data_IF_664734113328
#
_entry.id   IF_664734113328
#
_cell.length_a   1.000
_cell.length_b   1.000
_cell.length_c   1.000
_cell.angle_alpha   90.00
_cell.angle_beta   90.00
_cell.angle_gamma   90.00
#
_symmetry.space_group_name_H-M   'P 1'
#
loop_
_entity.id
_entity.type
_entity.pdbx_description
1 polymer ?
#
# COMPACT_ATOMS: atom_id res chain seq x y z
N UNK A 1 10.64 21.55 6.54
CA UNK A 1 11.93 20.53 7.01
C UNK A 1 11.72 19.38 7.08
N UNK A 2 12.83 18.40 6.59
CA UNK A 2 13.14 17.20 6.54
C UNK A 2 13.25 16.75 7.69
N UNK A 3 12.44 16.07 8.31
CA UNK A 3 12.90 15.22 8.95
C UNK A 3 13.04 13.16 8.63
N UNK A 4 14.25 13.45 8.07
CA UNK A 4 15.30 12.15 7.91
C UNK A 4 14.73 11.45 9.04
N UNK A 5 14.26 10.31 9.57
CA UNK A 5 13.93 9.50 10.59
C UNK A 5 14.50 8.16 9.44
N UNK A 6 16.47 7.70 9.38
CA UNK A 6 16.59 6.49 9.18
C UNK A 6 15.92 5.51 10.56
N UNK A 7 16.03 4.82 9.58
CA UNK A 7 15.09 3.33 10.53
C UNK A 7 16.48 2.92 11.61
N UNK A 8 16.08 1.50 12.48
CA UNK A 8 16.42 1.32 13.51
C UNK A 8 17.17 -0.18 13.24
N UNK A 9 17.51 -1.08 11.95
CA UNK A 9 17.53 -1.98 11.52
C UNK A 9 18.99 -2.33 10.98
N UNK A 10 19.91 -2.63 11.57
CA UNK A 10 21.07 -2.55 10.95
C UNK A 10 21.13 -4.21 9.89
N UNK A 11 21.82 -3.55 8.69
CA UNK A 11 22.09 -4.63 7.18
C UNK A 11 20.81 -4.44 6.78
N UNK A 12 19.31 -3.50 6.68
CA UNK A 12 18.68 -3.45 6.22
C UNK A 12 18.59 -1.89 5.45
N UNK A 13 18.03 -2.08 3.80
CA UNK A 13 18.10 -1.16 3.09
C UNK A 13 16.94 -0.90 3.09
N UNK A 14 16.61 0.54 3.11
CA UNK A 14 15.37 1.31 2.90
C UNK A 14 15.40 2.28 2.00
N UNK A 15 14.35 2.58 0.92
CA UNK A 15 14.15 3.29 0.25
C UNK A 15 12.63 3.60 0.20
N UNK A 16 12.69 4.81 0.30
CA UNK A 16 11.83 6.30 -0.49
C UNK A 16 11.36 5.81 -1.39
N UNK A 17 9.99 5.12 -2.11
CA UNK A 17 9.46 4.86 -3.49
C UNK A 17 8.11 5.03 -3.86
N UNK A 18 7.42 5.65 -5.15
CA UNK A 18 6.27 5.27 -5.41
C UNK A 18 5.30 3.74 -5.48
N UNK A 19 4.51 3.58 -5.09
CA UNK A 19 4.36 2.23 -4.99
C UNK A 19 3.51 1.81 -6.89
N UNK A 20 2.86 3.27 -7.25
CA UNK A 20 2.30 3.14 -8.57
C UNK A 20 3.82 3.61 -9.61
N UNK A 21 4.67 3.13 -9.43
CA UNK A 21 6.02 3.47 -9.91
C UNK A 21 5.91 1.90 -10.20
N UNK A 22 6.89 1.17 -11.11
CA UNK A 22 7.86 0.15 -11.21
C UNK A 22 8.63 -0.11 -10.35
N UNK A 23 9.25 -1.40 -9.79
CA UNK A 23 10.06 -1.70 -8.82
C UNK A 23 11.45 -1.93 -9.64
N UNK A 24 11.84 -0.91 -10.29
CA UNK A 24 13.31 -1.01 -11.13
C UNK A 24 14.72 -1.33 -10.48
N UNK A 25 14.40 -0.72 -9.25
CA UNK A 25 15.55 -1.02 -8.47
C UNK A 25 15.48 -2.80 -7.60
N UNK A 26 14.69 -3.24 -7.99
CA UNK A 26 14.75 -5.31 -7.81
C UNK A 26 14.62 -5.71 -9.42
N UNK A 27 16.12 -6.39 -9.74
CA UNK A 27 15.49 -7.41 -10.51
C UNK A 27 14.54 -8.51 -10.49
N UNK A 28 14.43 -8.97 -12.20
CA UNK A 28 13.52 -10.26 -11.88
C UNK A 28 13.84 -11.44 -10.58
N UNK A 29 13.38 -12.38 -10.57
CA UNK A 29 13.87 -13.29 -9.58
C UNK A 29 14.34 -13.15 -8.29
N UNK A 30 14.53 -11.83 -7.78
CA UNK A 30 15.53 -11.43 -6.77
C UNK A 30 15.00 -11.99 -5.64
N UNK A 31 13.75 -12.03 -5.30
CA UNK A 31 13.80 -12.01 -3.54
C UNK A 31 12.91 -13.43 -3.94
N UNK A 32 12.92 -13.73 -2.20
CA UNK A 32 12.12 -15.09 -1.91
C UNK A 32 10.89 -15.13 -1.26
N UNK A 33 10.73 -13.68 -0.53
CA UNK A 33 9.35 -13.46 -0.23
C UNK A 33 9.39 -11.76 -0.43
N UNK A 34 8.00 -11.45 -0.71
CA UNK A 34 7.52 -9.84 -0.52
C UNK A 34 6.54 -9.99 0.19
N UNK A 35 6.62 -8.94 1.36
CA UNK A 35 5.70 -8.46 2.69
C UNK A 35 4.97 -7.59 2.39
N UNK A 36 3.51 -7.36 2.20
CA UNK A 36 3.06 -5.80 1.29
C UNK A 36 1.60 -6.01 2.91
N UNK A 37 2.28 -4.96 4.13
CA UNK A 37 1.37 -5.17 5.32
C UNK A 37 0.86 -3.52 5.29
N UNK A 38 -0.59 -3.45 4.55
CA UNK A 38 -1.82 -2.90 4.91
C UNK A 38 -1.86 -1.69 4.47
N UNK A 39 -1.08 -2.11 3.37
CA UNK A 39 -0.56 -0.64 2.19
C UNK A 39 -1.33 -0.77 0.81
N UNK A 40 -2.14 -1.72 0.28
CA UNK A 40 -2.01 -2.26 -0.66
C UNK A 40 -3.44 -1.34 -1.54
N UNK A 41 -3.96 -0.85 -0.03
CA UNK A 41 -5.44 -0.23 -0.40
C UNK A 41 -5.47 1.39 -1.28
N UNK A 42 -4.13 1.85 -0.81
CA UNK A 42 -3.57 2.82 -1.24
C UNK A 42 -2.75 3.30 -2.45
N UNK A 43 -2.76 1.75 -3.31
CA UNK A 43 -2.27 2.22 -4.78
C UNK A 43 -3.23 1.92 -5.89
N UNK A 44 -3.41 2.80 -6.85
CA UNK A 44 -4.22 3.17 -7.64
C UNK A 44 -4.19 1.84 -8.53
N UNK A 45 -3.31 1.18 -9.08
CA UNK A 45 -3.53 0.32 -9.51
C UNK A 45 -2.41 -1.68 -9.09
N UNK A 46 -3.47 -1.70 -8.09
CA UNK A 46 -3.10 -2.92 -7.27
C UNK A 46 -2.84 -3.99 -8.11
N UNK A 47 -3.04 -3.96 -9.49
CA UNK A 47 -3.03 -5.10 -10.16
C UNK A 47 -1.41 -5.05 -10.59
N UNK A 48 -1.53 -3.99 -11.28
CA UNK A 48 0.34 -3.57 -11.63
C UNK A 48 0.97 -3.86 -10.64
N UNK A 49 1.00 -3.72 -9.38
CA UNK A 49 2.23 -3.68 -8.32
C UNK A 49 1.76 -5.29 -7.71
N UNK A 50 0.82 -5.84 -8.06
CA UNK A 50 1.07 -7.35 -7.77
C UNK A 50 1.83 -8.19 -9.42
N UNK A 51 1.17 -7.69 -10.44
CA UNK A 51 2.10 -8.13 -11.40
C UNK A 51 3.83 -7.93 -11.08
N UNK A 52 4.48 -6.62 -10.47
CA UNK A 52 5.53 -6.14 -10.03
C UNK A 52 6.33 -6.98 -9.05
N UNK A 53 5.47 -7.58 -8.10
CA UNK A 53 5.72 -8.88 -6.95
C UNK A 53 6.02 -9.86 -7.36
N UNK A 54 4.96 -10.52 -8.65
CA UNK A 54 5.29 -11.49 -8.96
C UNK A 54 7.12 -11.49 -9.94
N UNK A 55 6.95 -10.61 -10.62
CA UNK A 55 8.27 -10.49 -11.69
C UNK A 55 9.53 -10.59 -10.78
N UNK A 56 9.56 -9.56 -9.35
CA UNK A 56 10.78 -9.58 -8.39
C UNK A 56 10.85 -11.25 -7.33
N UNK A 57 10.06 -11.80 -7.79
CA UNK A 57 9.75 -13.33 -6.69
C UNK A 57 10.24 -14.01 -7.86
N UNK A 58 11.02 -15.34 -7.06
CA UNK A 58 11.93 -16.14 -7.46
C UNK A 58 10.90 -16.97 -8.21
N UNK A 59 10.90 -17.93 -8.76
CA UNK A 59 10.36 -19.37 -9.12
C UNK A 59 9.49 -19.98 -7.49
N UNK A 60 8.44 -20.09 -7.67
CA UNK A 60 8.24 -21.03 -5.79
C UNK A 60 8.24 -19.67 -5.11
N UNK A 61 8.64 -18.57 -4.88
CA UNK A 61 8.61 -17.33 -3.68
C UNK A 61 7.50 -17.13 -3.18
N UNK A 62 7.28 -16.33 -2.35
CA UNK A 62 5.53 -16.20 -1.43
C UNK A 62 5.56 -14.86 -1.19
N UNK A 63 4.68 -14.26 -1.89
CA UNK A 63 3.42 -13.40 -1.36
C UNK A 63 2.99 -13.24 -0.42
N UNK A 64 3.20 -12.11 0.99
CA UNK A 64 2.37 -12.26 2.23
C UNK A 64 1.58 -10.83 1.94
N UNK A 65 0.22 -10.50 1.81
CA UNK A 65 -0.16 -9.33 1.79
C UNK A 65 -1.03 -9.42 2.61
N UNK A 66 -1.32 -8.51 3.55
CA UNK A 66 -2.44 -7.69 4.46
C UNK A 66 -3.44 -6.82 3.83
N UNK A 67 -4.11 -6.89 3.94
CA UNK A 67 -5.51 -5.48 3.68
C UNK A 67 -6.08 -5.16 4.97
N UNK A 68 -6.73 -3.88 4.91
CA UNK A 68 -7.62 -3.68 5.99
C UNK A 68 -9.14 -4.46 5.81
N UNK A 69 -9.70 -5.04 6.70
CA UNK A 69 -10.93 -5.28 6.70
C UNK A 69 -11.90 -4.67 6.11
N UNK A 70 -12.70 -4.79 5.01
CA UNK A 70 -13.45 -4.23 4.35
C UNK A 70 -14.71 -3.30 5.26
N UNK A 71 -15.43 -4.18 6.32
CA UNK A 71 -16.24 -3.78 7.73
C UNK A 71 -15.57 -2.68 8.22
N UNK A 72 -14.67 -2.31 8.57
CA UNK A 72 -13.46 -1.32 9.39
C UNK A 72 -13.72 0.27 8.83
N UNK A 73 -14.04 0.14 7.82
CA UNK A 73 -14.11 1.39 6.79
C UNK A 73 -15.94 1.43 6.64
N UNK A 74 -16.96 0.82 6.38
CA UNK A 74 -18.16 0.80 6.36
C UNK A 74 -18.90 1.46 7.80
N UNK A 75 -18.06 0.29 8.74
CA UNK A 75 -18.19 0.60 10.33
C UNK A 75 -18.24 2.37 10.90
N UNK A 76 -17.23 2.84 10.33
CA UNK A 76 -16.42 4.04 10.62
C UNK A 76 -17.36 5.18 9.76
N UNK A 77 -17.79 4.77 8.82
CA UNK A 77 -18.43 5.76 7.44
C UNK A 77 -19.80 6.09 7.24
N UNK A 78 -19.91 4.86 7.50
CA UNK A 78 -21.21 4.66 7.08
C UNK A 78 -21.61 4.18 5.55
N UNK A 79 -22.74 3.61 4.98
CA UNK A 79 -22.41 3.17 3.50
C UNK A 79 -22.63 1.91 3.20
N UNK A 80 -22.41 1.49 2.36
CA UNK A 80 -22.83 -0.21 1.98
C UNK A 80 -21.29 -0.26 1.76
N UNK A 81 -20.83 -1.79 1.96
CA UNK A 81 -19.41 -2.62 1.53
C UNK A 81 -19.20 -2.47 0.27
N UNK A 82 -20.48 -2.57 -0.53
CA UNK A 82 -20.50 -2.94 -1.89
C UNK A 82 -20.28 -1.34 -2.83
N UNK A 83 -20.18 -0.33 -2.53
CA UNK A 83 -20.33 0.62 -3.45
C UNK A 83 -19.13 1.50 -2.67
N UNK A 84 -18.67 1.96 -4.36
CA UNK A 84 -17.60 2.85 -4.35
C UNK A 84 -17.91 4.51 -4.02
N UNK A 85 -17.43 5.26 -3.14
CA UNK A 85 -17.58 6.55 -2.88
C UNK A 85 -16.65 7.51 -2.54
N UNK A 86 -16.57 8.41 -3.28
CA UNK A 86 -15.58 9.39 -2.83
C UNK A 86 -15.78 9.91 -1.74
N UNK A 87 -14.96 9.69 -0.50
CA UNK A 87 -15.00 9.88 0.81
C UNK A 87 -14.03 11.18 1.26
N UNK A 88 -14.66 12.40 1.64
CA UNK A 88 -13.68 13.72 2.32
C UNK A 88 -13.46 13.49 3.45
N UNK A 89 -12.35 13.16 3.68
CA UNK A 89 -12.32 12.96 5.49
C UNK A 89 -11.03 14.42 6.23
N UNK A 90 -11.63 15.25 7.35
CA UNK A 90 -10.72 15.90 8.52
C UNK A 90 -9.96 15.41 9.19
N UNK A 91 -8.97 15.15 8.98
CA UNK A 91 -8.00 14.52 9.98
C UNK A 91 -7.46 15.76 10.92
N UNK A 92 -7.63 15.62 12.35
CA UNK A 92 -7.43 16.90 13.33
C UNK A 92 -5.75 17.17 13.12
N UNK A 93 -4.98 16.26 12.38
CA UNK A 93 -3.55 16.59 12.64
C UNK A 93 -2.66 16.94 11.77
N UNK A 94 -3.58 18.57 11.03
CA UNK A 94 -2.93 19.10 9.47
C UNK A 94 -3.23 20.38 9.10
N UNK A 95 -4.54 20.38 9.68
CA UNK A 95 -5.51 21.85 9.27
C UNK A 95 -6.00 22.18 8.10
N UNK A 96 -5.66 21.60 7.01
CA UNK A 96 -5.85 21.30 5.69
C UNK A 96 -7.01 20.08 5.44
N UNK A 97 -8.01 19.95 4.99
CA UNK A 97 -9.18 19.27 4.56
C UNK A 97 -8.03 18.35 3.23
N UNK A 98 -7.70 16.89 3.70
CA UNK A 98 -7.23 15.88 2.38
C UNK A 98 -7.94 15.75 1.64
N UNK A 99 -8.18 15.66 0.27
CA UNK A 99 -9.30 14.58 -0.38
C UNK A 99 -8.32 13.42 -0.11
N UNK A 100 -9.11 12.33 0.22
CA UNK A 100 -8.44 11.13 -0.04
C UNK A 100 -9.78 10.12 -0.70
N UNK A 101 -9.13 9.72 -1.92
CA UNK A 101 -10.58 8.70 -2.62
C UNK A 101 -9.95 7.91 -1.93
N UNK A 102 -11.02 6.49 -1.77
CA UNK A 102 -11.14 5.26 -0.77
C UNK A 102 -11.47 4.57 -1.68
N UNK A 103 -11.15 3.28 -1.98
CA UNK A 103 -11.77 1.76 -2.68
C UNK A 103 -12.25 0.91 -1.93
N UNK A 104 -13.16 0.87 -1.17
CA UNK A 104 -13.76 0.06 -0.66
C UNK A 104 -14.40 -1.42 -1.09
N UNK A 105 -13.12 -2.20 -1.54
CA UNK A 105 -13.39 -3.50 -2.07
C UNK A 105 -12.64 -3.72 -3.30
N UNK A 106 -12.24 -4.88 -3.70
CA UNK A 106 -12.55 -6.25 -4.43
C UNK A 106 -14.11 -6.90 -4.06
#
# INVERSE_FOLDING_TARGET
SSSTTRPRIPGAEFRAHDLDEPLDFLPDESADVVVCALVLHYVDDPAALMHEFYRVLRPGGIAVISNQHPTNDWTRLGGSYFTVEDVTEKWPKGGSPVHSSYYPGI
#
